data_IF_788057904391
#
_entry.id   IF_788057904391
#
_cell.length_a   1.000
_cell.length_b   1.000
_cell.length_c   1.000
_cell.angle_alpha   90.00
_cell.angle_beta   90.00
_cell.angle_gamma   90.00
#
_symmetry.space_group_name_H-M   'P 1'
#
loop_
_entity.id
_entity.type
_entity.pdbx_description
1 polymer ?
#
# COMPACT_ATOMS: atom_id res chain seq x y z
N UNK A 1 -18.34 -15.14 9.81
CA UNK A 1 -17.81 -13.51 9.97
C UNK A 1 -17.09 -13.39 8.42
N UNK A 2 -17.69 -13.07 7.41
CA UNK A 2 -16.86 -12.63 5.98
C UNK A 2 -16.22 -11.84 6.91
N UNK A 3 -14.78 -12.23 6.00
CA UNK A 3 -13.67 -11.14 6.41
C UNK A 3 -13.26 -10.70 4.76
N UNK A 4 -14.30 -9.44 4.94
CA UNK A 4 -14.22 -8.64 3.69
C UNK A 4 -13.19 -8.08 3.35
N UNK A 5 -12.41 -7.72 4.40
CA UNK A 5 -11.44 -6.72 4.11
C UNK A 5 -10.01 -7.19 4.25
N UNK A 6 -8.72 -6.86 4.02
CA UNK A 6 -7.46 -7.49 4.17
C UNK A 6 -7.48 -9.22 3.49
N UNK A 7 -8.47 -9.54 2.62
CA UNK A 7 -8.53 -10.15 1.15
C UNK A 7 -6.71 -10.21 0.71
N UNK A 8 -6.74 -11.92 -0.08
CA UNK A 8 -5.46 -11.46 -1.01
C UNK A 8 -5.66 -10.88 -1.89
N UNK A 9 -7.21 -11.07 -2.58
CA UNK A 9 -7.67 -10.69 -4.23
C UNK A 9 -8.03 -8.84 -3.22
N UNK A 10 -8.20 -8.07 -2.18
CA UNK A 10 -8.23 -7.06 -2.31
C UNK A 10 -6.32 -6.24 -1.92
N UNK A 11 -5.90 -7.11 -1.19
CA UNK A 11 -4.86 -6.55 -1.09
C UNK A 11 -4.23 -5.94 -3.10
N UNK A 12 -4.60 -7.58 -3.52
CA UNK A 12 -3.83 -7.30 -5.28
C UNK A 12 -4.26 -6.46 -6.03
N UNK A 13 -5.65 -5.48 -5.70
CA UNK A 13 -6.21 -4.81 -6.34
C UNK A 13 -5.82 -3.40 -5.80
N UNK A 14 -5.61 -3.38 -4.87
CA UNK A 14 -4.62 -2.11 -4.36
C UNK A 14 -3.20 -1.66 -4.78
N UNK A 15 -2.83 -2.89 -4.62
CA UNK A 15 -0.74 -3.49 -4.97
C UNK A 15 -0.92 -2.45 -6.78
N UNK A 16 -1.58 -3.32 -7.37
CA UNK A 16 -2.50 -2.50 -8.73
C UNK A 16 -2.73 -1.14 -9.24
N UNK A 17 -3.33 -0.61 -7.70
CA UNK A 17 -3.71 0.96 -7.84
C UNK A 17 -2.48 1.55 -7.68
N UNK A 18 -1.42 0.96 -6.31
CA UNK A 18 -0.52 1.76 -6.35
C UNK A 18 1.10 1.66 -7.27
N UNK A 19 0.98 0.63 -7.99
CA UNK A 19 2.00 0.84 -9.45
C UNK A 19 1.45 1.64 -10.04
N UNK A 20 0.24 1.33 -10.64
CA UNK A 20 0.38 1.98 -11.62
C UNK A 20 -0.56 3.96 -11.06
N UNK A 21 -0.47 4.36 -10.05
CA UNK A 21 -0.69 5.41 -9.13
C UNK A 21 0.54 6.43 -8.98
N UNK A 22 1.59 5.55 -8.99
CA UNK A 22 3.32 5.89 -8.32
C UNK A 22 4.13 6.01 -9.87
N UNK A 23 3.51 5.31 -11.09
CA UNK A 23 4.28 4.79 -12.16
C UNK A 23 6.13 4.99 -12.01
N UNK A 24 6.75 3.98 -10.98
CA UNK A 24 7.63 4.15 -10.65
C UNK A 24 7.75 2.87 -10.47
N UNK A 25 9.65 2.08 -10.01
CA UNK A 25 9.66 0.86 -10.17
C UNK A 25 10.00 0.88 -8.45
N UNK A 26 9.01 0.15 -7.93
CA UNK A 26 9.00 0.56 -6.74
C UNK A 26 9.09 -1.23 -5.94
N UNK A 27 9.82 -1.13 -4.46
CA UNK A 27 10.21 -2.38 -3.53
C UNK A 27 8.74 -2.98 -3.33
N UNK A 28 9.01 -4.07 -2.69
CA UNK A 28 7.87 -4.33 -1.77
C UNK A 28 7.53 -4.01 -0.60
N UNK A 29 8.45 -3.24 0.20
CA UNK A 29 8.33 -2.46 1.48
C UNK A 29 7.93 -0.99 0.92
N UNK A 30 8.25 -0.40 -0.08
CA UNK A 30 7.43 0.25 -0.61
C UNK A 30 5.88 0.65 -0.71
N UNK A 31 5.77 -0.61 -1.18
CA UNK A 31 4.37 -0.62 -1.79
C UNK A 31 3.82 -1.11 -0.41
N UNK A 32 3.95 -2.40 0.42
CA UNK A 32 3.52 -2.03 1.43
C UNK A 32 3.18 -1.01 2.26
N UNK A 33 4.33 0.22 2.67
CA UNK A 33 3.80 1.32 3.28
C UNK A 33 3.42 2.05 2.38
N UNK A 34 3.37 2.21 1.61
CA UNK A 34 2.23 3.28 1.08
C UNK A 34 0.71 2.36 0.78
N UNK A 35 0.65 1.30 0.70
CA UNK A 35 -0.80 0.59 1.31
C UNK A 35 -1.17 0.51 2.75
N UNK A 36 -0.14 0.47 3.37
CA UNK A 36 -0.86 1.00 4.98
C UNK A 36 -0.91 2.16 5.23
N UNK A 37 0.07 3.49 4.84
CA UNK A 37 -0.85 4.69 5.03
C UNK A 37 -1.83 4.97 4.33
N UNK A 38 -1.82 4.32 3.22
CA UNK A 38 -3.42 4.67 2.39
C UNK A 38 -4.63 4.21 3.12
N UNK A 39 -4.52 3.09 3.80
CA UNK A 39 -5.94 2.69 4.29
C UNK A 39 -6.09 2.92 5.70
N UNK A 40 -5.11 3.86 5.99
CA UNK A 40 -4.74 4.45 7.52
C UNK A 40 -4.97 6.27 7.34
N UNK A 41 -5.27 6.64 6.14
CA UNK A 41 -4.86 7.84 5.80
C UNK A 41 -4.86 9.37 6.45
N UNK A 42 -5.83 9.08 7.76
CA UNK A 42 -6.10 10.27 8.41
C UNK A 42 -4.99 10.13 9.56
N UNK A 43 -4.40 8.92 9.64
CA UNK A 43 -3.35 8.79 10.69
C UNK A 43 -1.93 9.53 10.47
N UNK A 44 -1.93 9.51 9.09
CA UNK A 44 -0.63 9.98 8.12
C UNK A 44 -0.81 11.64 7.54
N UNK A 45 -1.94 11.84 7.78
CA UNK A 45 -1.94 13.23 7.39
C UNK A 45 -2.53 13.35 5.90
N UNK A 46 -2.62 12.17 5.14
CA UNK A 46 -3.15 12.17 3.96
C UNK A 46 -4.41 11.69 3.33
N UNK A 47 -5.06 11.98 4.07
CA UNK A 47 -7.04 11.74 3.97
C UNK A 47 -7.24 12.51 5.51
N UNK A 48 -8.73 12.54 5.27
CA UNK A 48 -9.65 12.96 6.56
C UNK A 48 -9.95 11.82 7.48
N UNK A 49 -10.17 10.91 6.60
CA UNK A 49 -10.35 9.73 7.26
C UNK A 49 -10.08 8.22 6.77
N UNK A 50 -9.79 7.05 7.52
CA UNK A 50 -9.38 6.06 7.47
C UNK A 50 -10.42 5.30 6.14
N UNK A 51 -10.11 4.60 5.58
CA UNK A 51 -10.45 3.67 4.74
C UNK A 51 -11.23 2.43 5.20
N UNK A 52 -10.02 1.93 6.18
CA UNK A 52 -10.49 0.61 6.87
C UNK A 52 -11.18 1.17 8.29
N UNK A 53 -11.56 2.24 8.91
CA UNK A 53 -11.89 2.82 9.44
C UNK A 53 -10.70 3.22 11.29
N UNK A 54 -11.82 3.35 12.25
CA UNK A 54 -10.53 3.49 12.89
C UNK A 54 -10.41 2.50 13.95
N UNK A 55 -9.67 1.81 13.84
CA UNK A 55 -8.77 0.30 14.61
C UNK A 55 -7.91 0.52 15.69
N UNK A 56 -8.06 0.54 16.65
CA UNK A 56 -7.22 0.21 17.84
C UNK A 56 -5.85 -0.81 17.43
N UNK A 57 -6.40 -2.44 16.61
CA UNK A 57 -5.32 -3.05 16.44
C UNK A 57 -4.83 -2.74 15.24
N UNK A 58 -5.10 -1.74 14.47
CA UNK A 58 -4.45 -1.70 13.25
C UNK A 58 -2.92 -1.52 12.67
N UNK A 59 -1.74 -1.37 13.91
CA UNK A 59 -0.57 -2.17 13.38
C UNK A 59 -0.63 -3.47 14.01
N UNK A 60 -1.06 -4.11 14.66
CA UNK A 60 -0.62 -5.79 14.43
C UNK A 60 -1.47 -6.11 12.96
N UNK A 61 -2.01 -5.39 11.99
CA UNK A 61 -2.04 -5.70 10.67
C UNK A 61 -0.79 -6.02 9.99
N UNK A 62 -0.23 -4.25 10.24
CA UNK A 62 1.25 -4.08 9.20
C UNK A 62 2.23 -5.06 9.16
N UNK A 63 2.29 -5.78 10.74
CA UNK A 63 3.50 -6.95 10.96
C UNK A 63 2.71 -7.95 10.43
N UNK A 64 1.72 -8.57 10.07
CA UNK A 64 1.23 -9.63 9.16
C UNK A 64 1.21 -8.96 7.36
N UNK A 65 1.21 -7.92 7.41
CA UNK A 65 0.85 -7.28 5.82
C UNK A 65 1.99 -8.05 4.91
N UNK A 66 2.72 -8.01 5.47
CA UNK A 66 4.18 -8.11 4.21
C UNK A 66 4.44 -9.45 3.87
N UNK A 67 3.48 -10.57 4.38
CA UNK A 67 3.60 -11.67 3.70
C UNK A 67 2.32 -12.01 2.85
N UNK A 68 1.30 -11.45 3.11
CA UNK A 68 0.34 -10.90 2.42
C UNK A 68 0.51 -9.83 0.68
N UNK A 69 0.97 -9.06 0.91
CA UNK A 69 1.33 -8.59 0.09
C UNK A 69 2.70 -9.16 -0.80
N UNK A 70 3.90 -10.22 -0.62
CA UNK A 70 4.94 -11.08 -0.98
C UNK A 70 3.75 -11.90 -2.52
N UNK A 71 2.84 -12.52 -1.42
CA UNK A 71 1.99 -13.34 -1.77
C UNK A 71 0.75 -12.66 -3.45
N UNK A 72 0.67 -11.48 -2.91
CA UNK A 72 -0.02 -11.07 -3.95
C UNK A 72 0.56 -10.73 -5.31
N UNK A 73 1.89 -9.92 -4.71
CA UNK A 73 3.21 -9.59 -6.10
C UNK A 73 3.18 -10.65 -6.47
N UNK A 74 3.42 -12.15 -5.90
CA UNK A 74 4.05 -13.00 -6.78
C UNK A 74 2.81 -13.07 -7.83
N UNK A 75 1.26 -13.43 -7.31
CA UNK A 75 0.01 -13.70 -8.23
C UNK A 75 0.02 -12.53 -9.13
N UNK A 76 0.14 -11.30 -9.18
CA UNK A 76 0.35 -10.54 -9.93
C UNK A 76 1.56 -10.66 -11.15
N UNK A 77 1.98 -10.99 -10.79
CA UNK A 77 3.33 -11.22 -11.90
C UNK A 77 3.01 -12.46 -12.59
N UNK A 78 2.49 -13.18 -12.26
CA UNK A 78 2.20 -14.22 -12.56
C UNK A 78 1.10 -14.70 -13.45
N UNK A 79 0.15 -13.22 -13.19
CA UNK A 79 -0.51 -13.55 -14.06
C UNK A 79 -0.05 -11.94 -14.89
N UNK A 80 0.60 -11.62 -15.28
CA UNK A 80 0.92 -10.91 -15.62
C UNK A 80 0.88 -9.13 -16.22
N UNK A 81 -0.11 -8.58 -14.54
CA UNK A 81 -0.03 -7.17 -14.60
C UNK A 81 0.67 -6.34 -13.82
N UNK A 82 1.82 -7.10 -13.64
CA UNK A 82 2.63 -6.28 -12.75
C UNK A 82 4.07 -7.01 -13.46
N UNK A 83 5.22 -6.45 -13.81
CA UNK A 83 6.71 -6.34 -14.20
C UNK A 83 8.29 -6.64 -13.37
N UNK A 84 8.61 -7.86 -12.35
CA UNK A 84 9.56 -7.47 -11.80
C UNK A 84 10.73 -7.37 -12.61
N UNK A 85 11.22 -6.31 -11.70
CA UNK A 85 12.89 -5.74 -12.35
C UNK A 85 13.98 -6.35 -10.74
N UNK A 86 14.97 -7.17 -11.97
CA UNK A 86 15.83 -8.02 -10.66
C UNK A 86 17.07 -6.27 -10.50
N UNK A 87 17.51 -6.40 -9.37
CA UNK A 87 18.69 -5.68 -8.91
C UNK A 87 19.66 -5.94 -8.04
N UNK A 88 21.05 -5.58 -7.75
CA UNK A 88 21.95 -6.09 -7.06
C UNK A 88 20.81 -5.67 -5.37
N UNK A 89 20.06 -5.38 -5.18
CA UNK A 89 19.68 -5.24 -3.90
C UNK A 89 18.07 -6.11 -3.48
N UNK A 90 17.34 -6.93 -4.77
CA UNK A 90 16.21 -7.65 -4.94
C UNK A 90 15.41 -7.09 -5.99
N UNK A 91 14.27 -6.92 -5.92
CA UNK A 91 13.22 -7.11 -6.77
C UNK A 91 12.92 -5.08 -6.50
N UNK A 92 12.21 -4.89 -7.71
CA UNK A 92 11.64 -3.67 -7.83
C UNK A 92 10.14 -4.08 -9.23
N UNK A 93 8.86 -3.45 -8.45
CA UNK A 93 7.73 -3.66 -9.52
C UNK A 93 7.29 -2.71 -10.07
N UNK A 94 6.99 -2.76 -11.50
CA UNK A 94 6.33 -1.42 -12.22
C UNK A 94 4.86 -2.24 -12.80
N UNK A 95 4.11 -1.72 -13.16
CA UNK A 95 2.90 -1.85 -13.79
C UNK A 95 3.74 -2.14 -15.24
N UNK A 96 2.60 -3.36 -15.99
CA UNK A 96 2.63 -4.07 -17.44
C UNK A 96 1.56 -3.12 -17.88
N UNK A 97 1.12 -3.28 -19.41
CA UNK A 97 -0.20 -2.54 -20.02
C UNK A 97 -1.28 -2.92 -19.66
N UNK A 98 -1.46 -4.69 -19.74
CA UNK A 98 -2.42 -5.11 -19.08
C UNK A 98 -3.03 -4.50 -17.85
N UNK A 99 -1.70 -4.50 -17.07
CA UNK A 99 -2.07 -3.99 -15.49
C UNK A 99 -3.07 -2.82 -15.62
N UNK A 100 -2.52 -1.65 -16.24
CA UNK A 100 -2.91 -0.03 -16.77
C UNK A 100 -4.46 -0.19 -17.05
N UNK A 101 -4.70 -1.16 -18.08
CA UNK A 101 -6.09 -1.70 -18.09
C UNK A 101 -6.90 -2.30 -18.07
N UNK A 102 -6.41 -3.01 -16.54
CA UNK A 102 -7.08 -3.34 -15.90
C UNK A 102 -7.58 -2.06 -14.93
N UNK A 103 -6.57 -1.01 -14.48
CA UNK A 103 -6.89 -0.13 -13.58
C UNK A 103 -8.01 0.63 -13.94
N UNK A 104 -7.81 0.86 -15.50
CA UNK A 104 -8.70 1.97 -16.40
C UNK A 104 -10.14 0.98 -16.24
N UNK A 105 -10.11 0.19 -15.85
CA UNK A 105 -11.64 -0.54 -15.84
C UNK A 105 -12.55 -0.36 -14.51
N UNK A 106 -11.61 -0.02 -13.31
CA UNK A 106 -11.99 0.04 -12.38
C UNK A 106 -12.87 1.66 -12.11
N UNK A 107 -14.08 1.60 -11.71
CA UNK A 107 -15.13 2.31 -12.10
C UNK A 107 -15.91 2.52 -10.42
N UNK A 108 -15.37 2.32 -9.17
CA UNK A 108 -15.77 2.51 -7.96
C UNK A 108 -15.09 3.69 -7.15
N UNK A 109 -15.91 4.09 -6.21
CA UNK A 109 -15.97 4.95 -5.14
C UNK A 109 -14.50 5.03 -3.96
N UNK A 110 -14.34 3.03 -3.98
CA UNK A 110 -12.90 2.90 -2.79
C UNK A 110 -11.90 3.12 -4.18
N UNK A 111 -11.93 3.18 -5.68
CA UNK A 111 -10.94 2.79 -6.09
C UNK A 111 -10.47 4.45 -6.28
N UNK A 112 -11.12 5.52 -6.26
CA UNK A 112 -11.28 6.50 -6.69
C UNK A 112 -10.10 7.23 -5.35
N UNK A 113 -11.00 7.35 -4.43
CA UNK A 113 -10.27 7.69 -2.87
C UNK A 113 -8.78 6.98 -3.04
N UNK A 114 -8.94 5.45 -2.82
CA UNK A 114 -7.62 5.16 -2.69
C UNK A 114 -6.49 5.61 -3.51
N UNK A 115 -6.44 6.17 -4.99
CA UNK A 115 -5.95 6.43 -5.89
C UNK A 115 -5.45 7.77 -5.47
N UNK A 116 -6.68 9.01 -4.75
CA UNK A 116 -6.32 10.21 -4.27
C UNK A 116 -5.70 9.96 -2.97
N UNK A 117 -5.42 9.07 -2.19
CA UNK A 117 -4.71 8.78 -0.91
C UNK A 117 -3.32 8.77 -1.27
N UNK A 118 -3.04 7.17 -2.05
CA UNK A 118 -1.99 7.08 -2.75
C UNK A 118 -0.75 8.26 -3.19
N UNK A 119 -1.65 9.01 -4.24
CA UNK A 119 -0.72 10.40 -4.67
C UNK A 119 -0.27 11.08 -3.67
N UNK A 120 -1.51 11.48 -2.72
CA UNK A 120 -0.91 12.38 -1.37
C UNK A 120 0.29 11.78 -0.47
N UNK A 121 0.10 10.28 -0.27
CA UNK A 121 0.77 9.67 0.49
C UNK A 121 2.38 9.52 -0.87
N UNK A 122 2.52 9.49 -1.94
CA UNK A 122 3.76 9.43 -2.20
C UNK A 122 4.29 10.35 -2.67
N UNK A 123 3.59 12.02 -2.19
CA UNK A 123 4.15 13.51 -2.40
C UNK A 123 4.65 13.73 -1.46
N UNK A 124 4.10 13.05 -0.29
CA UNK A 124 4.11 13.54 1.33
C UNK A 124 5.67 12.87 1.64
N UNK A 125 6.23 11.41 1.07
CA UNK A 125 7.10 10.51 1.51
C UNK A 125 7.90 10.33 0.41
N UNK A 126 7.96 11.03 -0.32
CA UNK A 126 9.26 10.59 -2.10
C UNK A 126 10.12 10.91 -1.44
N UNK A 127 10.44 11.83 -0.03
CA UNK A 127 12.22 12.05 -0.15
C UNK A 127 12.79 11.13 1.12
N UNK A 128 11.62 9.90 1.57
CA UNK A 128 11.79 9.20 2.28
C UNK A 128 12.63 7.94 1.71
N UNK A 129 13.78 7.52 2.00
CA UNK A 129 14.02 6.13 1.64
C UNK A 129 13.19 5.04 1.94
N UNK A 130 12.86 3.46 1.59
CA UNK A 130 12.16 2.64 2.10
C UNK A 130 12.10 2.62 3.78
N UNK A 131 13.74 2.23 4.00
CA UNK A 131 13.51 2.40 5.48
C UNK A 131 13.15 3.49 6.53
N UNK A 132 13.61 4.65 6.57
CA UNK A 132 13.20 5.32 6.86
C UNK A 132 11.73 5.78 6.73
N UNK A 133 10.54 5.08 5.39
CA UNK A 133 9.12 5.56 5.96
C UNK A 133 8.60 3.98 6.83
N UNK A 134 9.33 2.53 6.80
CA UNK A 134 8.61 1.88 7.83
C UNK A 134 9.35 2.40 9.01
N UNK A 135 9.88 2.75 9.72
CA UNK A 135 10.44 3.02 10.46
C UNK A 135 9.55 4.24 11.28
N UNK A 136 9.38 5.37 10.25
CA UNK A 136 8.05 6.28 10.37
C UNK A 136 6.94 5.50 10.84
N UNK A 137 6.61 4.60 10.42
CA UNK A 137 5.26 4.25 10.37
C UNK A 137 5.19 3.21 12.02
N UNK A 138 6.56 2.73 12.01
CA UNK A 138 6.92 1.66 13.13
C UNK A 138 6.40 2.67 14.16
N UNK A 139 7.22 3.86 14.19
CA UNK A 139 7.20 4.61 15.44
C UNK A 139 5.74 5.00 15.81
N UNK A 140 4.92 5.73 14.59
CA UNK A 140 3.23 6.35 15.00
C UNK A 140 2.82 5.13 15.41
N UNK A 141 3.22 3.31 15.42
CA UNK A 141 2.25 2.58 15.97
C UNK A 141 2.84 2.67 17.42
N UNK A 142 3.91 2.85 17.81
CA UNK A 142 4.52 2.55 19.31
C UNK A 142 3.71 3.84 19.69
N UNK A 143 4.22 5.49 19.09
CA UNK A 143 3.50 6.24 20.17
C UNK A 143 1.61 6.20 20.64
N UNK A 144 1.11 5.55 19.28
CA UNK A 144 -0.50 5.25 19.45
C UNK A 144 -0.82 4.53 20.63
N UNK A 145 0.29 3.22 20.48
CA UNK A 145 0.33 2.28 22.02
C UNK A 145 0.51 2.83 23.13
N UNK A 146 1.14 3.76 23.05
CA UNK A 146 1.67 4.51 24.34
C UNK A 146 0.40 5.69 24.49
N UNK A 147 -0.36 6.33 24.20
CA UNK A 147 -1.77 7.07 24.49
C UNK A 147 -0.91 8.59 24.29
N UNK A 148 0.22 8.56 23.40
CA UNK A 148 1.05 10.11 23.14
C UNK A 148 0.35 10.08 21.79
N UNK A 149 -0.39 11.32 22.05
CA UNK A 149 -1.04 11.99 20.63
C UNK A 149 0.08 12.43 19.86
N UNK A 150 0.44 12.93 18.97
CA UNK A 150 1.38 12.89 17.64
C UNK A 150 0.91 14.48 17.26
#
# INVERSE_FOLDING_TARGET
>A
MNNIFNTSFEVSLRILIIVNTVQTRLSIDRITDLDFIAIYGKDFGVSEYNLHGDNDYRFSEYTSKREIVSQAIKELVLRGYITPHCNKSGFNYSISKEGVAFCESLNDKYAEDFIEIVKKANVLFLDYSDRKLTHCINKYAIAMLRGEKS
#
